data_IF_396920662094
#
_entry.id   IF_396920662094
#
_cell.length_a   1.000
_cell.length_b   1.000
_cell.length_c   1.000
_cell.angle_alpha   90.00
_cell.angle_beta   90.00
_cell.angle_gamma   90.00
#
_symmetry.space_group_name_H-M   'P 1'
#
loop_
_entity.id
_entity.type
_entity.pdbx_description
1 polymer ?
#
# COMPACT_ATOMS: atom_id res chain seq x y z
N UNK A 1 -36.28 17.33 -38.78
CA UNK A 1 -36.90 16.58 -39.74
C UNK A 1 -36.72 15.26 -38.97
N UNK A 2 -37.54 13.52 -39.76
CA UNK A 2 -38.06 13.02 -39.61
C UNK A 2 -36.94 11.89 -39.98
N UNK A 3 -37.19 10.34 -39.76
CA UNK A 3 -36.33 9.55 -40.37
C UNK A 3 -36.33 9.43 -41.79
N UNK A 4 -37.52 9.58 -41.93
CA UNK A 4 -37.90 9.40 -43.59
C UNK A 4 -37.38 11.06 -44.33
N UNK A 5 -37.43 12.23 -44.05
CA UNK A 5 -37.02 13.34 -44.30
C UNK A 5 -35.43 12.58 -44.90
N UNK A 6 -34.55 12.43 -43.79
CA UNK A 6 -33.05 11.92 -44.50
C UNK A 6 -32.80 10.76 -45.47
N UNK A 7 -33.96 9.51 -45.28
CA UNK A 7 -33.42 8.75 -46.49
C UNK A 7 -34.13 8.91 -47.98
N UNK A 8 -35.11 10.25 -48.48
CA UNK A 8 -36.01 10.98 -49.19
C UNK A 8 -34.11 11.97 -50.09
N UNK A 9 -33.89 12.42 -48.84
CA UNK A 9 -32.14 13.63 -49.11
C UNK A 9 -31.21 12.15 -49.71
N UNK A 10 -31.02 11.39 -48.80
CA UNK A 10 -29.95 10.48 -49.68
C UNK A 10 -30.19 10.07 -51.20
N UNK A 11 -31.65 9.40 -50.85
CA UNK A 11 -31.79 9.03 -52.33
C UNK A 11 -31.79 10.05 -53.10
N UNK A 12 -32.39 11.24 -53.37
CA UNK A 12 -32.13 12.26 -54.11
C UNK A 12 -30.93 12.64 -54.71
N UNK A 13 -29.91 12.60 -53.66
CA UNK A 13 -28.12 12.95 -53.62
C UNK A 13 -28.06 11.68 -54.61
N UNK A 14 -28.21 10.18 -54.43
CA UNK A 14 -27.60 9.04 -55.08
C UNK A 14 -28.12 9.20 -56.98
N UNK A 15 -29.81 9.35 -56.67
CA UNK A 15 -29.99 9.35 -58.11
C UNK A 15 -28.95 9.83 -59.51
N UNK A 16 -28.32 10.58 -59.28
CA UNK A 16 -27.82 11.02 -60.19
C UNK A 16 -26.09 10.65 -60.37
N UNK A 17 -25.91 9.80 -59.73
CA UNK A 17 -24.66 9.14 -59.76
C UNK A 17 -24.98 7.74 -60.89
N UNK A 18 -23.19 7.72 -60.82
CA UNK A 18 -22.61 7.09 -61.98
C UNK A 18 -22.52 5.32 -61.26
N UNK A 19 -22.65 4.53 -62.02
CA UNK A 19 -22.04 3.00 -61.26
C UNK A 19 -20.95 3.21 -60.59
N UNK A 20 -19.87 3.51 -60.92
CA UNK A 20 -18.54 3.23 -60.63
C UNK A 20 -18.64 4.56 -59.45
N UNK A 21 -18.92 5.69 -59.51
CA UNK A 21 -19.45 6.77 -58.57
C UNK A 21 -20.34 5.79 -57.47
N UNK A 22 -21.02 5.14 -57.43
CA UNK A 22 -22.08 4.55 -56.34
C UNK A 22 -21.01 3.32 -55.78
N UNK A 23 -20.36 3.03 -56.62
CA UNK A 23 -19.03 1.86 -56.00
C UNK A 23 -18.05 2.63 -55.02
N UNK A 24 -17.07 3.55 -55.16
CA UNK A 24 -16.72 4.51 -54.71
C UNK A 24 -16.98 4.84 -53.18
N UNK A 25 -18.54 5.30 -53.37
CA UNK A 25 -19.67 6.17 -52.33
C UNK A 25 -19.52 4.72 -51.28
N UNK A 26 -20.14 3.42 -52.20
CA UNK A 26 -20.19 2.42 -50.70
C UNK A 26 -18.66 1.95 -49.97
N UNK A 27 -17.74 1.75 -51.20
CA UNK A 27 -16.42 1.58 -50.32
C UNK A 27 -16.05 2.45 -49.61
N UNK A 28 -16.27 3.36 -49.75
CA UNK A 28 -15.73 4.76 -48.63
C UNK A 28 -17.08 4.22 -47.43
N UNK A 29 -17.86 4.65 -47.67
CA UNK A 29 -18.88 4.55 -46.41
C UNK A 29 -18.72 3.49 -45.82
N UNK A 30 -18.17 1.99 -45.84
CA UNK A 30 -18.12 0.69 -45.31
C UNK A 30 -16.40 1.09 -44.64
N UNK A 31 -15.66 1.90 -45.44
CA UNK A 31 -14.21 1.79 -44.51
C UNK A 31 -14.78 3.03 -43.83
N UNK A 32 -15.04 4.13 -43.65
CA UNK A 32 -15.95 4.99 -42.77
C UNK A 32 -16.35 4.26 -41.39
N UNK A 33 -17.39 3.08 -41.88
CA UNK A 33 -17.80 2.78 -40.74
C UNK A 33 -16.85 1.64 -39.99
N UNK A 34 -16.17 1.01 -40.64
CA UNK A 34 -15.00 0.39 -39.98
C UNK A 34 -13.91 1.47 -38.98
N UNK A 35 -13.78 2.10 -39.21
CA UNK A 35 -13.31 3.41 -38.89
C UNK A 35 -13.78 3.51 -37.18
N UNK A 36 -15.23 4.06 -37.35
CA UNK A 36 -15.98 4.47 -36.44
C UNK A 36 -16.19 3.23 -34.98
N UNK A 37 -16.11 1.71 -35.92
CA UNK A 37 -16.34 0.88 -34.96
C UNK A 37 -15.11 0.67 -34.53
N UNK A 38 -13.84 0.79 -34.95
CA UNK A 38 -12.19 0.48 -34.45
C UNK A 38 -12.33 1.68 -33.70
N UNK A 39 -12.88 3.06 -33.16
CA UNK A 39 -12.59 3.67 -32.31
C UNK A 39 -13.44 3.86 -31.49
N UNK A 40 -15.08 3.23 -31.40
CA UNK A 40 -15.71 3.12 -30.36
C UNK A 40 -15.08 1.86 -29.81
N UNK A 41 -14.48 0.57 -30.20
CA UNK A 41 -13.91 -0.21 -29.15
C UNK A 41 -12.31 0.21 -28.62
N UNK A 42 -12.16 0.81 -29.59
CA UNK A 42 -10.43 1.65 -28.47
C UNK A 42 -11.30 2.60 -27.22
N UNK A 43 -12.16 3.31 -27.78
CA UNK A 43 -12.76 4.32 -26.59
C UNK A 43 -13.11 2.96 -25.24
N UNK A 44 -13.94 2.34 -25.67
CA UNK A 44 -14.65 1.06 -24.24
C UNK A 44 -13.23 0.73 -24.04
N UNK A 45 -12.50 0.09 -24.44
CA UNK A 45 -10.78 -0.40 -23.73
C UNK A 45 -10.62 0.61 -22.68
N UNK A 46 -10.47 1.51 -23.44
CA UNK A 46 -9.56 3.07 -22.90
C UNK A 46 -10.20 3.02 -21.56
N UNK A 47 -11.60 3.40 -21.33
CA UNK A 47 -12.23 3.39 -20.29
C UNK A 47 -12.40 2.35 -19.36
N UNK A 48 -12.55 1.26 -19.86
CA UNK A 48 -12.06 -0.17 -18.84
C UNK A 48 -10.48 -0.20 -18.06
N UNK A 49 -9.75 0.49 -19.23
CA UNK A 49 -8.28 0.45 -18.52
C UNK A 49 -8.39 1.62 -17.26
N UNK A 50 -8.51 2.59 -17.69
CA UNK A 50 -8.71 3.28 -16.52
C UNK A 50 -9.63 3.41 -15.18
N UNK A 51 -10.70 2.63 -15.67
CA UNK A 51 -11.59 1.83 -14.22
C UNK A 51 -10.49 0.96 -13.60
N UNK A 52 -9.86 -0.02 -14.25
CA UNK A 52 -9.11 -1.13 -13.54
C UNK A 52 -7.92 -0.40 -12.91
N UNK A 53 -7.19 0.33 -13.75
CA UNK A 53 -6.04 1.67 -13.16
C UNK A 53 -6.61 2.32 -11.81
N UNK A 54 -7.92 3.00 -12.01
CA UNK A 54 -8.75 3.77 -10.42
C UNK A 54 -8.83 2.49 -9.44
N UNK A 55 -9.32 1.04 -9.70
CA UNK A 55 -9.18 0.64 -8.42
C UNK A 55 -8.56 -0.34 -7.73
N UNK A 56 -6.92 -0.32 -8.96
CA UNK A 56 -5.92 -0.47 -8.18
C UNK A 56 -5.43 0.34 -7.68
N UNK A 57 -5.51 1.31 -7.86
CA UNK A 57 -5.05 2.59 -7.10
C UNK A 57 -5.60 2.94 -5.80
N UNK A 58 -7.21 2.24 -5.27
CA UNK A 58 -8.16 2.45 -4.35
C UNK A 58 -7.80 1.12 -3.34
N UNK A 59 -7.15 0.19 -3.86
CA UNK A 59 -6.36 -0.31 -2.89
C UNK A 59 -5.57 -0.13 -1.69
N UNK A 60 -5.92 -0.48 -0.21
CA UNK A 60 -5.05 -0.07 0.60
C UNK A 60 -3.64 -0.70 0.50
N UNK A 61 -2.86 0.25 0.75
CA UNK A 61 -1.77 -0.20 1.01
C UNK A 61 -1.37 -1.51 2.06
N UNK A 62 -0.15 -2.34 1.20
CA UNK A 62 -0.18 -3.40 2.43
C UNK A 62 0.93 -2.46 3.55
N UNK A 63 -0.05 -2.97 5.09
CA UNK A 63 0.75 -2.41 6.18
C UNK A 63 1.95 -3.43 6.64
N UNK A 64 3.37 -3.44 6.99
CA UNK A 64 4.19 -4.20 7.15
C UNK A 64 5.03 -3.50 8.25
N UNK A 65 5.55 -4.69 9.11
CA UNK A 65 6.40 -3.90 9.96
C UNK A 65 7.60 -3.35 9.79
N UNK A 66 7.91 -2.42 10.46
CA UNK A 66 9.34 -2.06 10.53
C UNK A 66 10.92 -2.73 9.74
N UNK A 67 11.13 -4.28 10.14
CA UNK A 67 11.70 -5.34 9.88
C UNK A 67 11.29 -5.55 8.97
N UNK A 68 10.56 -5.55 8.43
CA UNK A 68 10.24 -6.13 6.62
C UNK A 68 10.11 -5.17 5.92
N UNK A 69 10.02 -3.70 6.07
CA UNK A 69 10.10 -2.62 5.44
C UNK A 69 11.70 -2.42 5.01
N UNK A 70 12.42 -2.45 6.58
CA UNK A 70 14.15 -2.33 5.92
C UNK A 70 14.74 -3.40 5.73
N UNK A 71 14.26 -4.66 5.17
CA UNK A 71 14.56 -6.04 4.21
C UNK A 71 14.14 -5.63 3.97
N UNK A 72 12.96 -5.55 2.61
CA UNK A 72 12.52 -5.22 1.29
C UNK A 72 13.25 -4.07 0.71
N UNK A 73 13.83 -3.04 1.24
CA UNK A 73 14.77 -1.73 1.26
C UNK A 73 16.16 -2.34 0.57
N UNK A 74 16.63 -3.38 1.59
CA UNK A 74 18.04 -4.19 1.32
C UNK A 74 17.89 -5.15 -0.28
N UNK A 75 17.10 -5.64 -0.48
CA UNK A 75 16.60 -6.80 -1.43
C UNK A 75 16.57 -5.99 -2.89
N UNK A 76 15.82 -4.63 -2.52
CA UNK A 76 16.26 -3.94 -3.56
C UNK A 76 17.27 -3.45 -4.23
N UNK A 77 18.20 -3.72 -3.39
CA UNK A 77 19.75 -3.43 -4.00
C UNK A 77 20.26 -4.24 -4.98
N UNK A 78 19.98 -5.66 -4.36
CA UNK A 78 20.50 -6.89 -4.57
C UNK A 78 19.58 -7.29 -5.83
N UNK A 79 17.88 -6.80 -6.14
CA UNK A 79 17.04 -7.48 -7.30
C UNK A 79 17.11 -8.81 -7.06
N UNK A 80 16.72 -9.07 -6.21
CA UNK A 80 15.57 -10.62 -5.78
C UNK A 80 14.46 -10.91 -6.04
N UNK A 81 14.68 -12.30 -6.78
CA UNK A 81 13.30 -12.39 -6.89
C UNK A 81 12.46 -12.61 -5.51
N UNK A 82 11.09 -13.16 -6.24
CA UNK A 82 10.34 -12.97 -4.55
C UNK A 82 10.29 -14.62 -3.99
N UNK A 83 10.62 -15.48 -4.94
CA UNK A 83 11.12 -16.95 -4.59
C UNK A 83 12.29 -16.80 -3.54
N UNK A 84 13.50 -15.91 -4.04
CA UNK A 84 14.64 -16.28 -3.42
C UNK A 84 14.77 -15.61 -2.17
N UNK A 85 13.80 -13.95 -1.94
CA UNK A 85 13.75 -13.93 -1.06
C UNK A 85 12.79 -14.92 0.39
N UNK A 86 11.87 -15.08 -0.09
CA UNK A 86 11.33 -16.35 0.78
C UNK A 86 11.93 -17.56 1.28
N UNK A 87 13.00 -17.96 0.21
CA UNK A 87 14.06 -18.53 0.52
C UNK A 87 15.00 -18.55 1.63
N UNK A 88 15.61 -17.22 1.63
CA UNK A 88 16.53 -17.03 2.18
C UNK A 88 15.93 -16.53 3.65
N UNK A 89 14.71 -15.69 3.63
CA UNK A 89 14.51 -15.57 4.80
C UNK A 89 13.70 -17.08 5.71
N UNK A 90 13.68 -18.03 5.13
CA UNK A 90 13.38 -19.03 5.65
C UNK A 90 14.72 -20.01 6.30
N UNK A 91 15.75 -20.00 5.39
CA UNK A 91 17.26 -20.25 5.94
C UNK A 91 17.86 -19.18 6.74
N UNK A 92 17.26 -18.62 6.79
CA UNK A 92 18.21 -17.13 7.75
C UNK A 92 17.12 -17.10 8.88
N UNK A 93 16.04 -18.19 9.35
CA UNK A 93 15.26 -17.52 10.34
C UNK A 93 15.95 -17.32 11.67
N UNK A 94 17.17 -17.55 11.72
CA UNK A 94 18.12 -16.96 13.20
C UNK A 94 17.93 -15.66 13.06
N UNK A 95 19.02 -15.23 12.13
CA UNK A 95 19.43 -13.97 11.90
C UNK A 95 18.43 -12.99 12.04
N UNK A 96 16.95 -13.25 11.30
CA UNK A 96 16.13 -12.49 11.27
C UNK A 96 14.88 -13.10 11.96
N UNK A 97 14.76 -13.37 13.02
CA UNK A 97 13.30 -14.21 13.81
C UNK A 97 12.72 -13.68 13.78
N UNK A 98 12.50 -12.56 14.04
CA UNK A 98 11.01 -11.35 13.58
C UNK A 98 10.48 -11.39 12.49
N UNK A 99 11.38 -11.04 11.58
CA UNK A 99 11.15 -11.20 10.03
C UNK A 99 10.46 -12.55 9.62
N UNK A 100 11.15 -13.34 9.91
CA UNK A 100 10.61 -15.45 9.57
C UNK A 100 9.12 -15.17 10.46
N UNK A 101 9.20 -15.03 11.88
CA UNK A 101 8.12 -15.01 12.48
C UNK A 101 6.46 -14.50 11.81
N UNK A 102 7.13 -12.92 11.25
CA UNK A 102 6.13 -11.94 10.85
C UNK A 102 5.32 -12.93 9.24
N UNK A 103 6.57 -13.19 8.37
CA UNK A 103 6.09 -13.43 7.47
C UNK A 103 5.78 -14.98 6.88
N UNK A 104 5.95 -15.94 7.88
CA UNK A 104 5.50 -17.38 8.05
C UNK A 104 4.35 -16.99 8.67
N UNK A 105 4.03 -16.33 9.21
CA UNK A 105 2.64 -16.49 10.49
C UNK A 105 1.46 -17.07 10.10
N UNK A 106 1.35 -16.33 8.50
CA UNK A 106 -0.19 -16.85 7.92
C UNK A 106 -0.06 -16.46 6.56
N UNK A 107 -0.85 -17.04 5.90
CA UNK A 107 -1.41 -16.99 4.52
C UNK A 107 -1.08 -15.15 4.10
N UNK A 108 -1.75 -14.54 5.42
CA UNK A 108 -2.11 -12.99 4.69
C UNK A 108 -1.18 -12.18 4.82
N UNK A 109 0.10 -12.60 5.72
CA UNK A 109 1.46 -12.20 5.60
C UNK A 109 1.91 -11.83 4.98
N UNK A 110 2.07 -13.56 3.85
CA UNK A 110 3.09 -14.20 2.90
C UNK A 110 1.99 -12.64 1.95
N UNK A 111 1.17 -12.89 1.53
CA UNK A 111 0.50 -11.99 0.21
C UNK A 111 1.21 -10.63 0.71
N UNK A 112 0.64 -10.45 2.09
CA UNK A 112 1.36 -8.76 2.36
C UNK A 112 2.64 -8.31 2.25
N UNK A 113 3.59 -9.44 2.08
CA UNK A 113 5.17 -9.10 2.02
C UNK A 113 5.06 -8.97 0.48
N UNK A 114 4.42 -10.11 -0.31
CA UNK A 114 4.62 -10.09 -1.77
C UNK A 114 4.35 -8.77 -2.53
N UNK A 115 2.99 -8.40 -1.86
CA UNK A 115 2.57 -6.97 -2.57
C UNK A 115 3.17 -5.87 -1.86
N UNK A 116 4.35 -6.07 -1.35
CA UNK A 116 4.80 -4.68 -0.56
C UNK A 116 6.08 -4.73 -1.00
N UNK A 117 6.98 -6.41 -1.42
CA UNK A 117 7.63 -6.24 -2.42
C UNK A 117 7.87 -6.13 -4.39
N UNK A 118 6.64 -6.72 -4.58
CA UNK A 118 6.80 -6.37 -5.67
C UNK A 118 6.07 -5.26 -6.58
N UNK A 119 5.21 -4.35 -5.46
CA UNK A 119 4.75 -3.05 -6.06
C UNK A 119 5.94 -1.96 -5.33
N UNK A 120 6.71 -2.46 -4.56
CA UNK A 120 7.51 -1.08 -4.10
C UNK A 120 6.58 -0.49 -3.21
N UNK A 121 5.57 -0.21 -2.99
CA UNK A 121 4.24 0.90 -1.95
C UNK A 121 3.95 0.00 -0.80
N UNK A 122 4.09 0.37 0.15
CA UNK A 122 3.55 0.12 1.26
C UNK A 122 4.12 0.82 2.64
N UNK A 123 2.97 0.60 3.61
CA UNK A 123 2.67 1.58 4.79
C UNK A 123 3.69 0.97 5.47
N UNK A 124 5.04 1.39 6.44
CA UNK A 124 5.45 1.13 7.71
C UNK A 124 4.32 0.64 8.99
N UNK A 125 3.68 -0.22 9.34
CA UNK A 125 3.26 -0.52 10.73
C UNK A 125 4.13 0.89 12.13
N UNK A 126 3.28 2.14 12.78
CA UNK A 126 3.60 2.50 13.20
C UNK A 126 3.22 1.49 14.73
N UNK A 127 4.06 1.06 15.05
CA UNK A 127 3.13 0.62 17.01
C UNK A 127 2.92 1.74 17.84
N UNK A 128 2.07 1.43 18.29
CA UNK A 128 1.87 2.64 19.43
C UNK A 128 2.61 2.72 20.35
N UNK A 129 3.19 3.34 21.07
CA UNK A 129 4.44 3.70 21.56
C UNK A 129 3.80 4.35 22.75
N UNK A 130 4.46 3.92 24.09
CA UNK A 130 3.66 3.92 25.78
C UNK A 130 5.42 5.02 26.19
N UNK A 131 4.85 5.51 27.40
CA UNK A 131 5.54 5.66 28.35
C UNK A 131 5.41 4.97 29.56
N UNK A 132 6.00 4.52 30.41
CA UNK A 132 5.62 3.76 31.63
C UNK A 132 5.53 4.93 32.90
N UNK A 133 4.74 5.22 33.43
CA UNK A 133 4.25 6.16 34.80
C UNK A 133 4.12 5.74 35.98
N UNK A 134 5.39 5.55 36.74
CA UNK A 134 5.26 4.55 37.80
C UNK A 134 4.73 5.66 38.96
N UNK A 135 4.04 5.09 40.04
CA UNK A 135 3.29 5.66 40.48
C UNK A 135 4.53 6.25 41.79
N UNK A 136 4.28 7.85 42.38
CA UNK A 136 4.88 8.33 43.31
C UNK A 136 5.70 7.29 44.37
N UNK A 137 7.06 7.42 44.48
CA UNK A 137 8.18 6.74 45.34
C UNK A 137 8.74 7.73 45.90
N UNK A 138 8.48 8.02 47.25
CA UNK A 138 9.30 8.79 48.57
C UNK A 138 9.11 10.10 47.95
N UNK A 139 7.72 10.99 48.68
CA UNK A 139 7.46 12.30 48.60
C UNK A 139 7.80 13.42 47.75
N UNK A 140 7.52 13.18 46.76
CA UNK A 140 8.10 13.57 45.24
C UNK A 140 6.77 13.97 44.85
N UNK A 141 6.21 15.24 44.42
CA UNK A 141 5.30 15.72 43.98
C UNK A 141 5.00 15.45 42.30
N UNK A 142 5.58 14.92 41.64
CA UNK A 142 5.13 14.76 40.37
C UNK A 142 5.44 12.82 40.05
N UNK A 143 4.46 12.83 38.89
CA UNK A 143 5.19 10.98 38.63
C UNK A 143 6.31 11.21 37.77
N UNK A 144 6.37 9.73 38.19
CA UNK A 144 8.09 9.54 37.70
C UNK A 144 8.06 8.79 36.57
N UNK A 145 8.47 9.40 35.23
CA UNK A 145 8.98 8.28 34.29
C UNK A 145 10.27 7.72 34.02
N UNK A 146 10.51 6.65 33.66
CA UNK A 146 11.37 5.94 33.29
C UNK A 146 12.34 5.94 31.93
N UNK A 147 13.99 6.43 32.19
CA UNK A 147 14.91 6.74 31.33
C UNK A 147 15.96 6.46 30.94
N UNK A 148 16.21 5.83 30.06
CA UNK A 148 17.84 5.03 29.67
C UNK A 148 18.98 5.75 30.24
N UNK A 149 20.03 5.02 30.61
CA UNK A 149 21.55 5.63 30.27
C UNK A 149 21.84 4.95 29.37
N UNK A 150 23.44 5.65 28.95
CA UNK A 150 23.86 4.93 27.86
C UNK A 150 24.34 3.57 27.47
N UNK A 151 24.07 2.51 28.61
CA UNK A 151 24.36 1.46 28.22
C UNK A 151 23.43 0.53 28.51
N UNK A 152 22.20 0.92 27.49
CA UNK A 152 20.63 0.69 27.98
C UNK A 152 19.58 -0.11 29.51
N UNK A 153 20.66 0.29 30.39
CA UNK A 153 20.01 0.11 31.33
C UNK A 153 19.01 0.59 31.76
N UNK A 154 18.21 0.55 32.93
CA UNK A 154 16.93 1.38 33.14
C UNK A 154 17.57 2.41 34.45
N UNK A 155 17.68 3.77 34.18
CA UNK A 155 18.75 4.03 35.37
C UNK A 155 18.16 5.89 36.00
N UNK A 156 17.10 6.57 34.91
CA UNK A 156 16.67 7.30 35.54
C UNK A 156 14.90 7.83 35.58
N UNK A 157 14.61 8.22 36.94
CA UNK A 157 13.35 8.39 37.25
C UNK A 157 13.13 10.05 36.99
N UNK A 158 12.74 10.62 35.87
CA UNK A 158 12.83 12.19 35.20
C UNK A 158 11.40 12.49 35.56
N UNK A 159 11.33 14.22 35.63
CA UNK A 159 9.80 14.56 36.29
C UNK A 159 9.48 15.19 34.69
N UNK A 160 10.12 14.94 34.09
CA UNK A 160 10.08 15.60 32.07
C UNK A 160 9.72 14.01 31.03
N UNK A 161 8.41 14.85 30.54
CA UNK A 161 8.45 13.73 29.77
C UNK A 161 9.13 13.86 28.23
N UNK A 162 10.14 14.64 27.96
CA UNK A 162 10.94 15.30 27.01
C UNK A 162 12.46 13.99 27.14
N UNK A 163 12.43 13.41 28.06
CA UNK A 163 13.75 12.38 28.89
C UNK A 163 12.97 10.66 28.66
N UNK A 164 11.75 10.75 28.81
CA UNK A 164 11.13 9.51 28.89
C UNK A 164 10.99 8.79 27.55
N UNK A 165 11.15 7.84 28.12
CA UNK A 165 11.70 6.56 26.94
C UNK A 165 10.28 5.83 26.26
N UNK A 166 9.88 6.08 25.20
CA UNK A 166 8.86 5.42 23.94
C UNK A 166 9.10 3.88 24.34
N UNK A 167 8.03 3.20 24.35
CA UNK A 167 8.17 1.58 24.76
C UNK A 167 7.06 0.92 23.97
N UNK A 168 7.02 -0.42 23.27
CA UNK A 168 6.05 -0.83 22.79
C UNK A 168 5.62 -2.10 23.84
N UNK A 169 4.56 -2.27 23.43
CA UNK A 169 3.85 -3.02 24.39
C UNK A 169 4.84 -4.11 24.57
N UNK A 170 5.21 -5.10 23.46
CA UNK A 170 6.14 -6.00 24.19
C UNK A 170 7.61 -5.52 24.64
N UNK A 171 7.64 -4.76 24.12
CA UNK A 171 9.59 -3.99 24.86
C UNK A 171 8.53 -3.70 26.19
N UNK A 172 8.25 -3.31 26.85
CA UNK A 172 7.25 -3.63 28.47
C UNK A 172 6.95 -4.85 29.18
N UNK A 173 6.34 -5.31 27.87
CA UNK A 173 5.91 -6.71 28.85
C UNK A 173 7.21 -7.82 28.93
N UNK A 174 8.57 -7.85 28.15
CA UNK A 174 9.76 -8.25 27.79
C UNK A 174 10.48 -7.68 29.61
N UNK A 175 10.17 -6.75 29.51
CA UNK A 175 10.77 -6.12 31.42
C UNK A 175 10.41 -6.54 31.79
N UNK A 176 9.11 -6.30 32.37
CA UNK A 176 8.31 -7.28 33.65
C UNK A 176 6.69 -6.67 32.86
N UNK A 177 5.92 -7.69 32.69
CA UNK A 177 4.48 -7.34 32.33
C UNK A 177 3.88 -6.83 33.27
N UNK A 178 3.99 -6.35 34.67
CA UNK A 178 3.48 -6.04 35.82
C UNK A 178 3.68 -4.11 35.48
N UNK A 179 4.70 -4.21 34.34
CA UNK A 179 4.21 -2.63 34.12
C UNK A 179 3.39 -1.90 33.03
N UNK A 180 2.71 -2.86 32.43
CA UNK A 180 1.89 -2.41 31.43
C UNK A 180 0.52 -1.46 32.21
N UNK A 181 0.39 -1.94 33.79
CA UNK A 181 -0.78 -0.99 34.14
C UNK A 181 0.25 0.02 33.93
N UNK A 182 1.04 0.35 34.05
CA UNK A 182 1.49 1.94 34.18
C UNK A 182 1.79 2.49 32.81
N UNK A 183 1.40 1.98 31.62
CA UNK A 183 1.27 2.03 30.55
C UNK A 183 0.81 3.22 30.19
N UNK A 184 1.40 4.38 29.47
CA UNK A 184 0.49 5.99 29.19
C UNK A 184 0.81 6.13 27.89
N UNK A 185 -0.37 6.41 26.64
CA UNK A 185 -0.07 6.35 25.79
C UNK A 185 0.84 7.74 25.11
N UNK A 186 1.60 6.92 23.72
CA UNK A 186 1.89 8.47 23.45
C UNK A 186 1.11 9.29 22.50
N UNK A 187 0.76 10.59 22.19
CA UNK A 187 -0.10 10.96 20.97
C UNK A 187 0.46 11.45 19.92
N UNK A 188 -0.14 10.98 18.90
CA UNK A 188 0.70 11.08 17.68
C UNK A 188 0.86 12.43 17.59
N UNK A 189 1.68 13.18 17.42
CA UNK A 189 2.08 14.55 17.41
C UNK A 189 2.97 15.25 18.66
N UNK A 190 3.65 14.30 19.70
CA UNK A 190 4.73 14.96 20.15
C UNK A 190 6.19 14.40 20.03
#
# INVERSE_FOLDING_TARGET
MTKNDYIEKITQNLEHLTKDELKDVATLTNAQFGVRLKVAEKEYWEKEAEAIKSRLQQQALPVVPECVAEFIEDCKKEGECLFGVFDQISKNRKTYPKLYEWVFEDENSQATFALAFITGKYQVEKPQLFYIGLPNVYGLKNKVLVSKVENGTIAEFSNRKNYALKFTEQEIKSIDERYWQFAVPVEDGE
#
